data_IF_086949412998
#
_entry.id   IF_086949412998
#
_cell.length_a   1.000
_cell.length_b   1.000
_cell.length_c   1.000
_cell.angle_alpha   90.00
_cell.angle_beta   90.00
_cell.angle_gamma   90.00
#
_symmetry.space_group_name_H-M   'P 1'
#
loop_
_entity.id
_entity.type
_entity.pdbx_description
1 polymer ?
#
# COMPACT_ATOMS: atom_id res chain seq x y z
N UNK A 1 12.52 -20.40 -9.62
CA UNK A 1 11.58 -21.44 -9.05
C UNK A 1 11.46 -22.34 -10.09
N UNK A 2 11.22 -23.63 -9.93
CA UNK A 2 10.00 -24.22 -10.93
C UNK A 2 9.47 -25.26 -10.07
N UNK A 3 8.04 -24.96 -10.24
CA UNK A 3 7.22 -26.06 -9.61
C UNK A 3 6.50 -27.23 -10.42
N UNK A 4 6.08 -28.47 -10.25
CA UNK A 4 5.97 -29.90 -10.75
C UNK A 4 4.54 -29.78 -11.45
N UNK A 5 4.58 -30.36 -12.11
CA UNK A 5 2.66 -30.34 -12.46
C UNK A 5 2.24 -31.06 -11.49
N UNK A 6 0.57 -31.26 -11.33
CA UNK A 6 0.06 -31.57 -9.83
C UNK A 6 -1.25 -32.12 -10.66
N UNK A 7 -1.73 -32.93 -10.70
CA UNK A 7 -3.07 -33.40 -11.38
C UNK A 7 -3.74 -34.14 -10.10
N UNK A 8 -5.11 -33.22 -9.79
CA UNK A 8 -6.42 -33.43 -8.93
C UNK A 8 -7.69 -33.94 -9.77
N UNK A 9 -7.87 -35.33 -9.51
CA UNK A 9 -8.91 -35.65 -9.79
C UNK A 9 -10.31 -35.64 -8.76
N UNK A 10 -11.23 -34.54 -9.49
CA UNK A 10 -12.10 -34.51 -8.99
C UNK A 10 -13.85 -35.06 -9.72
N UNK A 11 -14.27 -36.04 -8.59
CA UNK A 11 -15.37 -36.63 -9.00
C UNK A 11 -16.77 -35.86 -8.71
N UNK A 12 -17.27 -35.36 -9.72
CA UNK A 12 -18.65 -34.62 -9.45
C UNK A 12 -19.87 -35.92 -8.87
N UNK A 13 -20.66 -35.79 -7.21
CA UNK A 13 -20.96 -36.91 -6.48
C UNK A 13 -22.69 -36.66 -7.33
N UNK A 14 -23.36 -35.48 -8.24
CA UNK A 14 -24.32 -36.09 -9.23
C UNK A 14 -24.11 -36.12 -9.95
N UNK A 15 -23.36 -36.03 -11.02
CA UNK A 15 -23.50 -36.81 -12.18
C UNK A 15 -22.46 -37.87 -12.89
N UNK A 16 -21.87 -37.82 -11.57
CA UNK A 16 -20.90 -38.98 -11.72
C UNK A 16 -19.36 -38.82 -12.62
N UNK A 17 -19.18 -37.30 -13.16
CA UNK A 17 -18.57 -37.15 -14.11
C UNK A 17 -17.09 -37.12 -13.13
N UNK A 18 -16.28 -37.96 -13.66
CA UNK A 18 -14.21 -37.25 -13.36
C UNK A 18 -13.95 -36.00 -14.15
N UNK A 19 -13.66 -35.45 -13.54
CA UNK A 19 -12.63 -34.08 -14.15
C UNK A 19 -11.15 -34.08 -13.56
N UNK A 20 -10.47 -34.08 -14.23
CA UNK A 20 -8.63 -33.80 -14.06
C UNK A 20 -8.83 -32.65 -13.83
N UNK A 21 -8.06 -31.76 -12.90
CA UNK A 21 -7.58 -30.02 -12.59
C UNK A 21 -6.36 -30.59 -12.65
N UNK A 22 -5.55 -29.95 -13.77
CA UNK A 22 -4.14 -30.06 -13.56
C UNK A 22 -3.63 -28.82 -13.27
N UNK A 23 -2.95 -28.75 -12.38
CA UNK A 23 -2.03 -27.70 -11.67
C UNK A 23 -0.92 -27.57 -12.48
N UNK A 24 -0.26 -26.80 -13.76
CA UNK A 24 0.89 -26.72 -14.61
C UNK A 24 1.85 -26.58 -14.00
N UNK A 25 2.86 -27.23 -14.64
CA UNK A 25 4.22 -27.09 -14.27
C UNK A 25 4.31 -25.06 -14.67
N UNK A 26 5.31 -24.99 -13.59
CA UNK A 26 5.64 -23.06 -14.03
C UNK A 26 6.59 -22.64 -13.50
N UNK A 27 7.26 -21.98 -13.89
CA UNK A 27 8.67 -21.44 -14.12
C UNK A 27 8.76 -20.32 -13.75
N UNK A 28 8.76 -19.60 -12.05
CA UNK A 28 9.08 -18.49 -11.71
C UNK A 28 10.60 -17.75 -11.72
N UNK A 29 10.41 -16.80 -12.26
CA UNK A 29 11.70 -15.88 -12.81
C UNK A 29 11.60 -14.84 -11.92
N UNK A 30 12.92 -13.94 -11.64
CA UNK A 30 13.05 -12.71 -10.87
C UNK A 30 14.26 -11.88 -11.35
N UNK A 31 14.27 -10.86 -12.06
CA UNK A 31 15.49 -9.86 -12.12
C UNK A 31 15.31 -8.66 -11.48
N UNK A 32 16.40 -8.45 -10.73
CA UNK A 32 16.32 -6.83 -10.27
C UNK A 32 17.82 -6.35 -10.52
N UNK A 33 17.83 -5.07 -10.91
CA UNK A 33 18.89 -4.66 -11.60
C UNK A 33 18.91 -3.31 -10.37
N UNK A 34 19.86 -2.97 -9.28
CA UNK A 34 19.47 -1.83 -8.17
C UNK A 34 20.74 -1.18 -8.71
N UNK A 35 20.71 0.11 -9.19
CA UNK A 35 21.93 1.18 -9.03
C UNK A 35 21.42 2.10 -7.91
N UNK A 36 22.67 2.12 -6.78
CA UNK A 36 22.56 3.00 -5.78
C UNK A 36 23.66 4.19 -6.14
N UNK A 37 23.95 5.75 -5.71
CA UNK A 37 24.37 6.66 -6.11
C UNK A 37 24.14 7.79 -4.99
N UNK A 38 25.36 8.52 -4.94
CA UNK A 38 25.34 9.94 -4.04
C UNK A 38 25.19 9.00 -2.42
N UNK A 39 25.62 8.29 -2.26
CA UNK A 39 25.22 7.23 -0.84
C UNK A 39 23.90 7.62 -0.20
N UNK A 40 23.21 7.65 -1.35
CA UNK A 40 21.53 7.69 -0.23
C UNK A 40 20.65 7.50 -1.54
N UNK A 41 20.57 7.77 -2.48
CA UNK A 41 19.80 7.73 -3.40
C UNK A 41 19.95 5.84 -4.45
N UNK A 42 18.73 5.37 -4.44
CA UNK A 42 18.91 4.77 -5.57
C UNK A 42 17.76 4.67 -7.43
N UNK A 43 18.09 4.00 -7.80
CA UNK A 43 16.76 3.61 -8.94
C UNK A 43 17.08 1.98 -9.23
N UNK A 44 16.14 1.63 -9.35
CA UNK A 44 16.26 -0.02 -9.26
C UNK A 44 15.01 -0.29 -11.09
N UNK A 45 15.34 -1.51 -11.06
CA UNK A 45 14.06 -2.34 -12.00
C UNK A 45 13.97 -3.40 -11.62
N UNK A 46 12.68 -3.95 -11.39
CA UNK A 46 12.38 -4.81 -11.16
C UNK A 46 11.57 -6.19 -12.05
N UNK A 47 12.15 -7.21 -12.78
CA UNK A 47 10.88 -7.76 -13.62
C UNK A 47 10.55 -8.80 -13.06
N UNK A 48 9.05 -9.69 -12.55
CA UNK A 48 8.88 -10.74 -11.93
C UNK A 48 8.35 -11.85 -13.18
N UNK A 49 8.49 -12.80 -13.60
CA UNK A 49 7.98 -13.56 -14.57
C UNK A 49 7.75 -14.84 -14.07
N UNK A 50 6.14 -15.77 -14.43
CA UNK A 50 5.99 -16.44 -14.30
C UNK A 50 5.14 -17.08 -15.79
N UNK A 51 5.85 -18.11 -15.79
CA UNK A 51 5.53 -18.89 -17.42
C UNK A 51 5.12 -20.22 -17.20
N UNK A 52 4.02 -20.66 -17.49
CA UNK A 52 3.30 -22.01 -17.48
C UNK A 52 3.18 -22.76 -18.57
N UNK A 53 3.20 -24.28 -18.49
CA UNK A 53 3.48 -25.18 -19.72
C UNK A 53 2.36 -25.28 -19.75
N UNK A 54 1.56 -25.04 -21.82
CA UNK A 54 0.24 -25.36 -22.09
C UNK A 54 -0.43 -24.05 -21.78
N UNK A 55 -2.13 -24.30 -22.25
CA UNK A 55 -3.09 -23.05 -22.38
C UNK A 55 -3.41 -22.25 -20.98
N UNK A 56 -2.33 -22.24 -20.05
CA UNK A 56 -2.40 -21.67 -18.80
C UNK A 56 -2.33 -20.57 -18.68
N UNK A 57 -2.73 -19.65 -17.50
CA UNK A 57 -2.79 -18.02 -17.52
C UNK A 57 -0.77 -18.04 -17.24
N UNK A 58 -0.10 -17.35 -18.20
CA UNK A 58 1.22 -16.12 -17.72
C UNK A 58 1.17 -14.82 -17.52
N UNK A 59 2.35 -14.41 -16.23
CA UNK A 59 1.95 -13.21 -15.43
C UNK A 59 3.18 -12.74 -15.85
N UNK A 60 3.92 -11.17 -16.26
CA UNK A 60 4.58 -10.44 -16.06
C UNK A 60 4.35 -9.15 -15.05
N UNK A 61 5.44 -8.72 -14.78
CA UNK A 61 5.13 -7.95 -13.79
C UNK A 61 6.25 -6.52 -13.68
N UNK A 62 6.65 -6.04 -14.51
CA UNK A 62 7.86 -4.71 -14.52
C UNK A 62 7.72 -3.48 -13.75
N UNK A 63 8.97 -3.18 -13.05
CA UNK A 63 8.95 -2.10 -12.23
C UNK A 63 9.96 -1.43 -12.13
N UNK A 64 9.51 -0.12 -12.18
CA UNK A 64 11.04 1.07 -12.18
C UNK A 64 10.68 1.59 -11.16
N UNK A 65 12.08 1.87 -9.46
CA UNK A 65 11.73 2.26 -8.82
C UNK A 65 13.00 3.56 -8.22
N UNK A 66 12.59 4.26 -7.58
CA UNK A 66 13.30 5.46 -6.90
C UNK A 66 13.19 5.91 -6.05
N UNK A 67 14.24 6.15 -5.55
CA UNK A 67 14.82 6.71 -4.23
C UNK A 67 15.56 7.73 -4.10
N UNK A 68 15.58 9.39 -4.02
CA UNK A 68 15.83 10.19 -4.46
C UNK A 68 16.30 10.80 -3.53
N UNK A 69 17.63 11.43 -2.84
CA UNK A 69 17.90 12.25 -1.40
C UNK A 69 18.55 13.47 -1.60
N UNK A 70 18.36 14.46 -1.12
CA UNK A 70 19.66 15.36 -1.47
C UNK A 70 20.97 14.77 -0.51
N UNK A 71 21.66 15.89 -1.06
CA UNK A 71 23.03 15.20 -0.38
C UNK A 71 22.82 15.29 1.59
N UNK A 72 22.42 15.94 2.05
CA UNK A 72 22.08 16.11 3.48
C UNK A 72 20.95 16.09 3.93
N UNK A 73 20.17 14.62 3.04
CA UNK A 73 19.41 13.95 3.42
C UNK A 73 17.89 14.86 4.04
N UNK A 74 17.82 16.25 3.56
CA UNK A 74 16.95 16.96 4.06
C UNK A 74 15.70 17.30 2.98
N UNK A 75 15.71 16.71 1.83
CA UNK A 75 14.77 16.02 0.90
C UNK A 75 14.61 14.87 0.25
N UNK A 76 13.68 14.18 0.60
CA UNK A 76 13.55 12.91 -0.40
C UNK A 76 12.26 12.72 -1.39
N UNK A 77 12.37 12.35 -2.61
CA UNK A 77 11.52 12.17 -3.49
C UNK A 77 11.90 10.34 -3.91
N UNK A 78 10.70 9.91 -3.87
CA UNK A 78 10.24 8.45 -3.84
C UNK A 78 9.28 7.96 -4.74
N UNK A 79 9.38 7.04 -5.59
CA UNK A 79 8.30 6.25 -6.40
C UNK A 79 8.37 5.35 -6.70
N UNK A 80 7.64 4.47 -7.50
CA UNK A 80 7.43 3.75 -8.32
C UNK A 80 6.69 3.42 -9.16
N UNK A 81 6.82 2.94 -10.67
CA UNK A 81 5.94 2.90 -11.73
C UNK A 81 6.08 1.08 -12.06
N UNK A 82 4.99 0.36 -11.83
CA UNK A 82 4.68 -1.01 -12.32
C UNK A 82 3.90 -0.79 -13.35
N UNK A 83 4.28 -1.95 -14.31
CA UNK A 83 3.28 -2.57 -14.96
C UNK A 83 2.88 -4.18 -15.25
N UNK A 84 1.62 -4.56 -15.01
CA UNK A 84 1.11 -5.80 -15.27
C UNK A 84 0.71 -6.14 -16.75
N UNK A 85 1.48 -7.55 -17.21
CA UNK A 85 0.77 -8.42 -18.52
C UNK A 85 0.34 -9.89 -18.02
N UNK A 86 -1.22 -9.82 -18.22
CA UNK A 86 -1.36 -11.00 -17.87
C UNK A 86 -2.05 -11.68 -18.86
N UNK A 87 -1.54 -12.74 -19.59
CA UNK A 87 -2.37 -13.59 -20.68
C UNK A 87 -3.09 -14.83 -19.82
N UNK A 88 -4.61 -14.61 -19.78
CA UNK A 88 -5.37 -15.20 -19.39
C UNK A 88 -5.13 -16.44 -20.03
N UNK A 89 -5.04 -16.69 -21.21
CA UNK A 89 -5.57 -18.16 -22.11
C UNK A 89 -6.40 -17.77 -23.32
N UNK A 90 -5.93 -18.54 -24.04
CA UNK A 90 -6.62 -18.60 -25.42
C UNK A 90 -7.64 -18.33 -25.36
N UNK A 91 -8.62 -18.03 -24.71
CA UNK A 91 -10.25 -17.50 -24.56
C UNK A 91 -10.82 -16.21 -24.25
N UNK A 92 -9.68 -15.66 -23.20
CA UNK A 92 -9.71 -14.91 -22.08
C UNK A 92 -8.79 -13.82 -22.54
N UNK A 93 -9.38 -12.25 -22.47
CA UNK A 93 -8.26 -11.34 -23.19
C UNK A 93 -8.01 -10.96 -21.87
N UNK A 94 -6.62 -10.48 -23.11
CA UNK A 94 -4.99 -10.53 -21.87
C UNK A 94 -5.23 -9.24 -20.74
N UNK A 95 -4.81 -9.04 -20.11
CA UNK A 95 -5.12 -7.97 -19.10
C UNK A 95 -3.67 -7.37 -18.76
N UNK A 96 -4.00 -6.25 -18.84
CA UNK A 96 -2.66 -4.86 -18.95
C UNK A 96 -2.91 -3.70 -17.78
N UNK A 97 -2.34 -3.79 -16.99
CA UNK A 97 -2.79 -3.15 -15.65
C UNK A 97 -1.18 -2.34 -15.01
N UNK A 98 -1.60 -0.99 -14.64
CA UNK A 98 -0.71 -0.21 -13.58
C UNK A 98 -0.93 0.52 -12.85
N UNK A 99 0.42 0.72 -11.74
CA UNK A 99 0.24 0.84 -10.02
C UNK A 99 1.69 1.81 -10.34
N UNK A 100 1.10 2.64 -9.51
CA UNK A 100 2.37 4.06 -9.67
C UNK A 100 2.45 4.58 -8.05
N UNK A 101 3.24 5.27 -7.86
CA UNK A 101 3.47 6.22 -6.36
C UNK A 101 4.32 7.16 -6.73
N UNK A 102 4.01 8.15 -5.76
CA UNK A 102 5.02 9.47 -5.66
C UNK A 102 5.13 9.85 -4.14
N UNK A 103 6.32 9.78 -3.88
CA UNK A 103 6.50 10.70 -2.54
C UNK A 103 7.25 12.03 -2.63
N UNK A 104 7.11 13.13 -1.51
CA UNK A 104 7.67 14.35 -1.59
C UNK A 104 7.62 14.54 -0.11
N UNK A 105 9.00 14.69 0.27
CA UNK A 105 8.83 15.23 1.69
C UNK A 105 10.54 16.16 1.90
N UNK A 106 10.26 17.08 3.35
CA UNK A 106 11.29 17.21 4.05
C UNK A 106 11.40 15.58 5.28
N UNK A 107 12.51 15.01 5.25
CA UNK A 107 12.93 14.46 6.25
C UNK A 107 13.77 14.97 7.42
N UNK A 108 14.36 15.89 7.36
CA UNK A 108 15.40 16.26 8.54
C UNK A 108 14.57 17.59 9.21
N UNK A 109 15.25 17.78 10.41
CA UNK A 109 14.92 19.28 11.18
C UNK A 109 14.38 18.94 12.43
N UNK A 110 13.58 19.87 13.15
CA UNK A 110 12.28 19.46 13.97
C UNK A 110 11.18 19.84 13.28
N UNK A 111 10.73 20.58 12.12
CA UNK A 111 9.60 20.48 11.21
C UNK A 111 9.65 19.66 9.96
N UNK A 112 8.83 17.93 9.82
CA UNK A 112 8.97 17.34 8.72
C UNK A 112 7.55 16.96 7.98
N UNK A 113 7.42 17.00 6.62
CA UNK A 113 6.32 17.15 5.99
C UNK A 113 6.33 16.45 4.38
N UNK A 114 5.77 15.63 4.71
CA UNK A 114 5.57 14.98 3.06
C UNK A 114 4.04 15.38 2.27
N UNK A 115 3.73 14.95 1.15
CA UNK A 115 2.59 14.69 0.52
C UNK A 115 3.10 13.72 -0.72
N UNK A 116 1.94 12.41 -0.49
CA UNK A 116 2.43 11.57 -1.93
C UNK A 116 0.47 11.24 -2.43
N UNK A 117 0.60 10.25 -3.46
CA UNK A 117 -0.11 9.03 -3.77
C UNK A 117 0.12 8.28 -4.59
N UNK A 118 -0.81 7.39 -4.83
CA UNK A 118 -1.02 6.51 -5.05
C UNK A 118 -2.19 5.85 -6.97
N UNK A 119 -1.75 5.24 -7.42
CA UNK A 119 -2.86 5.41 -8.47
C UNK A 119 -2.89 3.91 -8.90
N UNK A 120 -3.58 2.94 -8.62
CA UNK A 120 -3.73 1.60 -9.24
C UNK A 120 -5.04 1.33 -9.92
N UNK A 121 -4.36 0.97 -11.55
CA UNK A 121 -5.86 0.57 -12.84
C UNK A 121 -7.00 -0.73 -12.03
N UNK A 122 -7.27 -0.54 -13.13
CA UNK A 122 -8.33 -1.37 -13.02
C UNK A 122 -7.42 -2.63 -13.11
N UNK A 123 -6.99 -3.07 -14.18
CA UNK A 123 -6.48 -4.59 -14.45
C UNK A 123 -5.11 -4.54 -14.35
N UNK A 124 -4.96 -4.01 -13.14
CA UNK A 124 -3.29 -4.35 -12.31
C UNK A 124 -3.43 -5.43 -11.64
N UNK A 125 -2.85 -6.65 -12.24
CA UNK A 125 -2.56 -7.68 -11.10
C UNK A 125 -1.13 -8.19 -11.26
N UNK A 126 -0.86 -8.57 -10.05
CA UNK A 126 0.09 -9.13 -9.47
C UNK A 126 0.41 -10.38 -8.50
N UNK A 127 -1.08 -10.71 -8.77
CA UNK A 127 -1.40 -11.99 -7.94
C UNK A 127 -0.62 -13.34 -8.28
N UNK A 128 -0.02 -13.33 -9.21
CA UNK A 128 1.10 -15.12 -9.67
C UNK A 128 2.05 -14.52 -8.41
N UNK A 129 2.49 -13.68 -7.60
CA UNK A 129 3.46 -13.80 -6.84
C UNK A 129 3.41 -12.70 -5.76
N UNK A 130 1.87 -12.71 -5.30
CA UNK A 130 1.68 -11.87 -4.31
C UNK A 130 0.12 -12.01 -3.67
N UNK A 131 -0.59 -10.91 -2.94
CA UNK A 131 -2.13 -11.30 -2.91
C UNK A 131 -2.70 -9.60 -3.02
N UNK A 132 -3.25 -9.51 -4.15
CA UNK A 132 -3.76 -8.06 -4.39
C UNK A 132 -5.47 -8.21 -4.46
N UNK A 133 -6.01 -7.50 -3.79
CA UNK A 133 -7.13 -7.54 -3.31
C UNK A 133 -8.06 -6.84 -3.49
N UNK A 134 -7.16 -5.31 -3.74
CA UNK A 134 -7.87 -4.37 -4.43
C UNK A 134 -6.85 -3.49 -5.39
N UNK A 135 -7.66 -3.21 -6.70
CA UNK A 135 -7.84 -2.07 -7.32
C UNK A 135 -7.96 -0.62 -8.15
N UNK A 136 -8.26 -0.45 -9.01
CA UNK A 136 -9.52 0.94 -9.12
C UNK A 136 -9.28 1.72 -8.31
N UNK A 137 -8.54 2.29 -7.55
CA UNK A 137 -8.36 3.54 -6.67
C UNK A 137 -7.10 4.11 -7.02
N UNK A 138 -7.34 5.64 -6.39
CA UNK A 138 -5.87 6.33 -6.16
C UNK A 138 -5.90 6.98 -4.60
N UNK A 139 -5.05 7.19 -4.07
CA UNK A 139 -4.68 7.51 -2.98
C UNK A 139 -3.84 8.97 -2.76
N UNK A 140 -4.07 9.88 -2.35
CA UNK A 140 -3.79 11.03 -1.65
C UNK A 140 -3.68 11.38 -0.11
N UNK A 141 -2.42 11.39 0.22
CA UNK A 141 -2.05 11.30 1.62
C UNK A 141 -0.76 12.29 2.02
N UNK A 142 -1.09 12.79 3.18
CA UNK A 142 0.10 14.08 3.72
C UNK A 142 0.27 13.44 4.97
N UNK A 143 1.68 14.20 5.56
CA UNK A 143 2.24 14.14 6.79
C UNK A 143 2.71 15.37 7.33
N UNK A 144 2.35 15.90 8.28
CA UNK A 144 3.03 16.99 8.68
C UNK A 144 3.52 16.36 10.43
N UNK A 145 4.83 16.72 10.88
CA UNK A 145 4.88 16.71 12.36
C UNK A 145 6.01 17.24 13.05
N UNK A 146 6.17 17.81 13.98
CA UNK A 146 6.90 18.96 14.72
C UNK A 146 7.43 18.11 15.62
N UNK A 147 8.52 18.03 15.92
CA UNK A 147 9.51 17.56 17.32
C UNK A 147 10.34 18.45 17.87
N UNK A 148 10.23 18.07 18.91
CA UNK A 148 11.53 18.05 19.93
C UNK A 148 11.88 17.09 20.76
N UNK A 149 13.34 16.91 20.70
CA UNK A 149 13.61 15.28 21.03
C UNK A 149 14.86 15.70 21.93
N UNK A 150 15.18 17.20 22.39
CA UNK A 150 16.26 17.11 23.09
C UNK A 150 15.44 18.38 24.49
N UNK A 151 15.59 17.51 25.88
CA UNK A 151 15.28 18.45 26.91
C UNK A 151 14.60 19.81 26.88
N UNK A 152 13.84 20.53 27.34
CA UNK A 152 13.35 21.87 27.25
C UNK A 152 13.46 22.19 28.84
N UNK A 153 12.82 23.23 29.30
CA UNK A 153 12.38 23.48 30.47
C UNK A 153 11.24 23.14 30.90
N UNK A 154 10.37 22.97 30.04
CA UNK A 154 9.13 22.39 30.31
C UNK A 154 8.64 20.60 30.31
N UNK A 155 9.67 19.80 29.19
CA UNK A 155 9.46 19.09 28.89
C UNK A 155 10.41 18.35 28.51
N UNK A 156 10.91 16.82 28.65
CA UNK A 156 12.06 16.22 27.84
C UNK A 156 11.89 15.78 26.48
N UNK A 157 10.70 15.82 26.03
CA UNK A 157 10.45 15.59 24.71
C UNK A 157 9.17 15.64 24.22
N UNK A 158 9.03 16.47 22.67
CA UNK A 158 7.22 17.15 22.70
C UNK A 158 7.45 16.31 21.01
N UNK A 159 6.86 15.77 20.74
CA UNK A 159 6.40 15.63 19.22
C UNK A 159 4.36 15.85 19.22
N UNK A 160 3.79 16.66 17.80
CA UNK A 160 2.97 16.39 17.26
C UNK A 160 3.06 15.66 15.78
N UNK A 161 2.01 15.01 15.50
CA UNK A 161 1.50 14.67 14.23
C UNK A 161 0.38 15.04 13.63
N UNK A 162 0.50 16.02 12.33
CA UNK A 162 -0.84 15.75 11.50
C UNK A 162 -0.89 15.12 10.35
N UNK A 163 -1.63 13.95 10.26
CA UNK A 163 -1.81 13.31 8.83
C UNK A 163 -3.48 12.89 8.37
N UNK A 164 -2.97 13.28 6.79
CA UNK A 164 -4.48 13.36 6.51
C UNK A 164 -3.97 12.02 5.37
N UNK A 165 -5.32 11.14 5.06
CA UNK A 165 -5.28 10.49 4.02
C UNK A 165 -6.56 10.30 3.35
N UNK A 166 -6.60 9.90 2.13
CA UNK A 166 -7.94 10.19 1.29
C UNK A 166 -7.98 9.52 0.21
N UNK A 167 -8.75 8.05 -0.10
CA UNK A 167 -8.88 7.01 -0.84
C UNK A 167 -10.17 7.36 -2.07
N UNK A 168 -9.90 7.23 -3.38
CA UNK A 168 -10.95 7.46 -4.06
C UNK A 168 -11.17 6.39 -5.28
N UNK A 169 -12.80 5.61 -5.50
CA UNK A 169 -12.73 4.91 -6.73
C UNK A 169 -12.47 5.58 -8.24
N UNK A 170 -11.60 4.96 -8.75
CA UNK A 170 -11.03 5.75 -9.77
C UNK A 170 -12.38 5.77 -11.25
N UNK A 171 -13.30 5.08 -10.77
CA UNK A 171 -14.01 4.72 -12.14
C UNK A 171 -15.48 5.68 -11.67
N UNK A 172 -15.66 6.23 -10.76
CA UNK A 172 -16.65 7.19 -9.93
C UNK A 172 -15.87 7.98 -9.46
N UNK A 173 -15.02 8.39 -9.27
CA UNK A 173 -15.00 9.94 -8.61
C UNK A 173 -14.99 9.42 -7.25
N UNK A 174 -15.69 8.60 -6.40
CA UNK A 174 -15.98 8.85 -5.54
C UNK A 174 -15.09 8.30 -3.91
N UNK A 175 -14.95 9.06 -3.12
CA UNK A 175 -14.48 8.85 -2.24
C UNK A 175 -14.93 7.47 -0.80
N UNK A 176 -13.94 6.93 -1.45
CA UNK A 176 -13.88 5.69 -0.44
C UNK A 176 -13.37 5.12 1.15
N UNK A 177 -12.46 6.31 1.75
CA UNK A 177 -11.87 6.54 2.88
C UNK A 177 -11.14 8.29 2.86
N UNK A 178 -11.67 8.87 3.55
CA UNK A 178 -11.03 10.26 4.54
C UNK A 178 -10.91 10.12 6.12
N UNK A 179 -9.33 10.51 5.87
CA UNK A 179 -9.61 10.74 7.58
C UNK A 179 -8.12 11.38 8.07
N UNK A 180 -8.16 12.56 8.49
CA UNK A 180 -7.40 13.18 9.38
C UNK A 180 -6.53 12.22 10.80
N UNK A 181 -5.35 13.05 11.12
CA UNK A 181 -5.41 12.31 12.63
C UNK A 181 -4.25 13.46 13.04
N UNK A 182 -4.54 13.53 14.31
CA UNK A 182 -3.73 14.57 15.06
C UNK A 182 -3.31 13.68 15.81
N UNK A 183 -2.00 13.77 16.63
CA UNK A 183 -1.37 13.26 17.37
C UNK A 183 -0.54 14.39 18.65
N UNK A 184 -1.09 14.24 19.50
CA UNK A 184 0.20 14.78 20.29
C UNK A 184 0.62 13.98 21.15
N UNK A 185 2.46 14.33 21.60
CA UNK A 185 3.27 12.98 22.22
C UNK A 185 4.40 14.17 23.30
N UNK A 186 4.03 13.65 24.77
CA UNK A 186 4.71 14.92 25.50
C UNK A 186 5.75 13.23 26.61
N UNK A 187 6.93 13.99 27.11
CA UNK A 187 7.21 13.29 28.08
C UNK A 187 7.78 14.56 29.10
N UNK A 188 7.33 14.42 30.45
CA UNK A 188 8.01 15.85 31.45
C UNK A 188 8.46 15.47 31.69
N UNK A 189 9.24 16.75 32.70
CA UNK A 189 10.29 16.70 33.14
C UNK A 189 10.84 15.67 34.16
N UNK A 190 9.46 14.83 34.61
CA UNK A 190 9.37 13.65 36.19
C UNK A 190 9.55 12.59 34.97
N UNK A 191 9.48 12.38 33.58
CA UNK A 191 9.60 10.90 32.75
C UNK A 191 8.23 10.25 32.82
N UNK A 192 7.00 11.45 32.97
CA UNK A 192 5.50 10.39 32.64
C UNK A 192 5.78 10.92 31.33
N UNK A 193 4.79 9.90 30.46
CA UNK A 193 4.29 9.93 29.05
C UNK A 193 2.90 10.22 29.15
N UNK A 194 2.69 11.52 28.33
CA UNK A 194 1.32 11.70 27.87
C UNK A 194 1.19 11.69 26.69
N UNK A 195 -0.12 11.11 26.28
CA UNK A 195 -0.20 11.24 24.28
C UNK A 195 -1.79 11.67 24.21
N UNK A 196 -1.96 11.93 23.39
CA UNK A 196 -3.57 12.54 22.79
C UNK A 196 -3.68 12.25 21.42
N UNK A 197 -4.75 11.21 20.64
CA UNK A 197 -4.53 10.91 19.53
C UNK A 197 -6.01 11.48 19.34
N UNK A 198 -6.64 11.83 18.50
CA UNK A 198 -7.41 12.59 17.47
C UNK A 198 -7.99 12.06 16.40
N UNK A 199 -8.47 10.86 16.14
CA UNK A 199 -9.03 10.35 14.95
C UNK A 199 -10.26 11.24 14.37
N UNK A 200 -10.43 11.82 13.22
CA UNK A 200 -11.51 11.94 12.07
C UNK A 200 -12.04 11.28 10.89
N UNK A 201 -13.18 10.62 10.69
CA UNK A 201 -13.46 10.81 9.18
C UNK A 201 -14.39 11.90 8.97
N UNK A 202 -13.88 13.06 8.31
CA UNK A 202 -14.64 14.09 8.44
C UNK A 202 -15.69 14.05 7.09
N UNK A 203 -15.91 13.35 6.44
CA UNK A 203 -16.60 13.05 5.41
C UNK A 203 -17.62 11.77 4.99
N UNK A 204 -18.68 11.86 4.89
CA UNK A 204 -19.57 10.42 4.42
C UNK A 204 -18.66 9.45 3.36
N UNK A 205 -18.35 8.64 3.61
CA UNK A 205 -17.40 7.81 2.25
C UNK A 205 -18.58 6.32 1.71
N UNK A 206 -17.96 5.95 0.35
CA UNK A 206 -18.63 4.91 -0.28
C UNK A 206 -17.49 3.79 -0.35
N UNK A 207 -17.77 3.14 0.50
CA UNK A 207 -16.49 1.62 0.50
C UNK A 207 -17.10 0.78 -0.63
N UNK A 208 -16.47 0.48 -1.63
CA UNK A 208 -16.82 -0.53 -3.20
C UNK A 208 -16.47 -1.85 -2.47
N UNK A 209 -16.03 -1.72 -1.51
CA UNK A 209 -15.26 -3.06 -1.03
C UNK A 209 -16.20 -3.86 -0.76
N UNK A 210 -16.73 -3.54 0.37
CA UNK A 210 -17.41 -4.17 1.62
C UNK A 210 -18.83 -4.88 1.20
N UNK A 211 -19.10 -4.88 0.00
CA UNK A 211 -20.52 -5.31 -0.07
C UNK A 211 -19.80 -7.03 -0.77
N UNK A 212 -18.49 -7.06 -1.08
CA UNK A 212 -17.79 -8.13 -2.14
C UNK A 212 -19.42 -9.06 -3.11
N UNK A 213 -19.52 -8.11 -3.89
CA UNK A 213 -20.63 -8.52 -5.02
C UNK A 213 -20.05 -8.19 -6.19
N UNK A 214 -20.52 -9.48 -7.01
CA UNK A 214 -19.70 -9.57 -8.58
C UNK A 214 -20.46 -8.01 -9.55
N UNK A 215 -21.46 -7.39 -8.67
CA UNK A 215 -21.71 -6.07 -8.80
C UNK A 215 -21.08 -4.38 -8.62
N UNK A 216 -20.31 -4.50 -9.09
CA UNK A 216 -19.37 -3.51 -8.96
C UNK A 216 -19.57 -1.61 -8.64
N UNK A 217 -20.88 -1.64 -8.55
CA UNK A 217 -21.46 -0.62 -8.70
C UNK A 217 -22.00 -0.41 -7.13
N UNK A 218 -22.12 -1.06 -6.60
CA UNK A 218 -22.86 -1.19 -5.02
C UNK A 218 -21.31 -1.03 -3.97
N UNK A 219 -22.13 -0.51 -3.26
CA UNK A 219 -20.99 -0.01 -1.80
C UNK A 219 -22.17 0.31 -0.66
N UNK A 220 -21.08 0.46 0.18
CA UNK A 220 -21.77 0.40 1.65
C UNK A 220 -21.41 1.73 2.24
N UNK A 221 -22.39 2.82 2.45
CA UNK A 221 -22.10 3.74 3.16
C UNK A 221 -21.21 4.16 4.59
N UNK A 222 -20.58 4.94 4.89
CA UNK A 222 -19.99 5.06 5.77
C UNK A 222 -19.85 6.48 6.69
N UNK A 223 -20.36 6.86 7.28
CA UNK A 223 -21.02 7.98 8.32
C UNK A 223 -19.90 8.64 8.39
N UNK A 224 -19.52 9.90 8.78
CA UNK A 224 -18.60 10.49 9.41
C UNK A 224 -18.18 10.51 10.91
N UNK A 225 -17.02 10.21 11.53
CA UNK A 225 -16.55 9.77 12.86
C UNK A 225 -15.75 10.77 13.25
N UNK A 226 -15.44 10.85 14.84
CA UNK A 226 -14.24 10.82 15.18
C UNK A 226 -14.18 10.27 16.29
N UNK A 227 -13.04 9.97 16.93
CA UNK A 227 -12.53 9.48 17.69
C UNK A 227 -12.01 10.32 18.89
N UNK A 228 -11.68 9.59 20.05
CA UNK A 228 -10.29 10.49 20.77
C UNK A 228 -9.71 9.17 22.13
N UNK A 229 -8.49 9.26 21.67
CA UNK A 229 -7.61 8.38 22.81
C UNK A 229 -6.66 9.16 23.71
N UNK A 230 -6.77 8.83 25.10
CA UNK A 230 -5.67 9.97 25.94
C UNK A 230 -4.60 8.49 26.37
N UNK A 231 -3.31 8.61 26.55
CA UNK A 231 -3.17 7.46 27.38
C UNK A 231 -2.14 8.35 28.06
N UNK A 232 -1.43 7.63 29.07
CA UNK A 232 -0.50 8.15 30.05
C UNK A 232 0.34 6.80 30.72
N UNK A 233 1.35 7.07 31.09
CA UNK A 233 2.19 5.96 31.58
C UNK A 233 3.43 6.79 32.73
N UNK A 234 3.24 6.38 34.07
CA UNK A 234 3.98 6.91 35.08
C UNK A 234 5.20 6.44 34.99
N UNK A 235 6.26 7.35 35.50
CA UNK A 235 7.70 6.84 35.72
C UNK A 235 7.92 5.95 36.62
N UNK A 236 8.44 4.39 36.40
CA UNK A 236 8.06 3.43 37.68
C UNK A 236 9.63 3.24 38.53
N UNK A 237 10.65 4.43 38.09
CA UNK A 237 11.37 4.70 38.88
C UNK A 237 10.98 5.77 40.33
N UNK A 238 10.00 5.71 40.79
CA UNK A 238 9.71 6.65 41.55
C UNK A 238 8.70 5.61 42.60
#
# INVERSE_FOLDING_TARGET
AVTEETNLEIINAETGETRTEIEPLANYNEIVIDQRFRKNSSVSFVNTNVTRIGSFRDANVSAAVFDLNTRENTFNVKGDFKYSYVNESNTIPDKKGYNTSLFLGETSGKYRYGIGGKYVSEDFDNNDLGINFQTHYYTLYSYNSYRILNPTKRFNTFETNLNFYSEFDNRTGKIQTGSATLVFDTTSKKNDYYGINIYSSPLKTYNFYEPRSIDDSKFLTVPESVGVWLYFSSNYNH
#
